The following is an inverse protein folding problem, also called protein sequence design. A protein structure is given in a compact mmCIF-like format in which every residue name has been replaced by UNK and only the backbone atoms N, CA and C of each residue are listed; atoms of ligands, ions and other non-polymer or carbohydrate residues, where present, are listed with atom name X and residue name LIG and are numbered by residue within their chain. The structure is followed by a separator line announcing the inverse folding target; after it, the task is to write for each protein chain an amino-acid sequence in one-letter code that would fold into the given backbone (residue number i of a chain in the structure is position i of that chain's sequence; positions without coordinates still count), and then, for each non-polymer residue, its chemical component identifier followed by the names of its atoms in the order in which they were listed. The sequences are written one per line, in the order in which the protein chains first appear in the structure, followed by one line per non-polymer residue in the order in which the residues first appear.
data_IF_392608369825
#
_entry.id   IF_392608369825
#
_cell.length_a   1.000
_cell.length_b   1.000
_cell.length_c   1.000
_cell.angle_alpha   90.00
_cell.angle_beta   90.00
_cell.angle_gamma   90.00
#
_symmetry.space_group_name_H-M   'P 1'
#
loop_
_entity.id
_entity.type
_entity.pdbx_description
1 polymer ?
#
# COMPACT_ATOMS: atom_id res chain seq x y z
N UNK A 1 11.41 -15.50 -6.26
CA UNK A 1 11.82 -14.20 -5.41
C UNK A 1 12.65 -13.16 -6.38
N UNK A 2 11.13 -12.72 -7.21
CA UNK A 2 11.59 -12.30 -8.14
C UNK A 2 12.51 -10.16 -7.58
N UNK A 3 13.35 -9.67 -8.52
CA UNK A 3 14.76 -8.72 -7.70
C UNK A 3 13.55 -7.62 -7.83
N UNK A 4 13.19 -6.92 -7.26
CA UNK A 4 12.86 -5.52 -7.73
C UNK A 4 13.65 -4.89 -8.42
N UNK A 5 13.64 -4.10 -9.14
CA UNK A 5 14.48 -3.13 -9.76
C UNK A 5 14.57 -2.13 -8.92
N UNK A 6 15.56 -1.22 -9.06
CA UNK A 6 15.92 -0.15 -8.85
C UNK A 6 15.09 1.40 -9.00
N UNK A 7 14.37 1.25 -9.92
CA UNK A 7 13.49 2.25 -10.42
C UNK A 7 11.65 2.35 -10.14
N UNK A 8 11.46 1.13 -9.90
CA UNK A 8 10.32 0.38 -9.55
C UNK A 8 10.21 0.99 -7.94
N UNK A 9 11.50 0.85 -7.02
CA UNK A 9 12.22 0.99 -5.68
C UNK A 9 11.84 2.61 -5.66
N UNK A 10 12.60 3.63 -6.37
CA UNK A 10 12.65 5.03 -6.59
C UNK A 10 10.84 5.48 -6.39
N UNK A 11 9.90 5.06 -7.53
CA UNK A 11 8.90 5.46 -7.80
C UNK A 11 7.64 5.09 -6.37
N UNK A 12 8.04 3.87 -6.13
CA UNK A 12 7.03 3.54 -4.64
C UNK A 12 7.79 4.71 -3.48
N UNK A 13 9.25 5.04 -3.55
CA UNK A 13 9.68 6.10 -2.27
C UNK A 13 8.95 6.98 -2.50
N UNK A 14 9.12 7.79 -4.00
CA UNK A 14 8.40 9.34 -4.01
C UNK A 14 6.97 8.89 -3.83
N UNK A 15 5.82 8.11 -3.99
CA UNK A 15 4.34 7.67 -3.89
C UNK A 15 4.02 8.00 -2.20
N UNK A 16 5.45 6.72 -2.16
CA UNK A 16 5.04 6.86 -0.10
C UNK A 16 5.34 8.17 0.32
N UNK A 17 6.37 8.92 0.33
CA UNK A 17 6.90 10.34 0.34
C UNK A 17 5.61 11.41 -0.04
N UNK A 18 4.83 11.64 -0.89
CA UNK A 18 3.77 11.77 -1.12
C UNK A 18 2.49 11.51 -0.56
N UNK A 19 2.44 10.18 0.13
CA UNK A 19 1.13 9.66 0.97
C UNK A 19 1.39 10.51 2.17
N UNK A 20 2.91 10.51 2.96
CA UNK A 20 3.18 11.16 3.89
C UNK A 20 2.54 12.65 3.80
N UNK A 21 2.59 13.19 2.96
CA UNK A 21 2.01 14.87 2.80
C UNK A 21 0.30 14.65 2.79
N UNK A 22 -0.13 13.35 2.71
CA UNK A 22 -1.48 13.43 2.28
C UNK A 22 -2.19 13.60 0.72
N UNK A 23 -1.19 13.34 0.05
CA UNK A 23 -1.83 12.82 -1.10
C UNK A 23 -1.38 11.70 -2.17
N UNK A 24 -3.00 11.19 -2.08
CA UNK A 24 -2.94 9.66 -2.37
C UNK A 24 -3.77 9.31 -3.89
N UNK A 25 -2.39 9.76 -5.03
CA UNK A 25 -2.85 9.74 -6.25
C UNK A 25 -3.78 8.38 -6.87
N UNK A 26 -3.42 7.33 -6.34
CA UNK A 26 -3.70 6.07 -7.16
C UNK A 26 -4.79 5.62 -6.08
N UNK A 27 -5.66 6.33 -5.03
CA UNK A 27 -6.89 5.60 -4.80
C UNK A 27 -7.48 6.81 -4.52
N UNK A 28 -8.97 6.43 -4.19
CA UNK A 28 -10.23 7.27 -3.76
C UNK A 28 -10.26 7.31 -2.40
N UNK A 29 -10.85 9.01 -2.11
CA UNK A 29 -10.73 9.47 -0.55
C UNK A 29 -12.13 8.23 -0.09
N UNK A 30 -13.28 8.23 -0.78
CA UNK A 30 -14.16 7.90 -0.68
C UNK A 30 -14.05 6.44 0.13
N UNK A 31 -13.68 5.40 -0.51
CA UNK A 31 -12.96 4.45 -0.30
C UNK A 31 -12.40 4.40 0.49
N UNK A 32 -10.95 4.51 0.85
CA UNK A 32 -9.63 5.15 1.14
C UNK A 32 -10.40 5.16 3.05
N UNK A 33 -11.46 5.72 3.01
CA UNK A 33 -12.00 6.29 4.21
C UNK A 33 -12.89 5.27 4.89
N UNK A 34 -13.69 4.81 3.88
CA UNK A 34 -14.23 3.48 4.09
C UNK A 34 -13.54 2.21 5.13
N UNK A 35 -12.35 1.80 4.30
CA UNK A 35 -11.64 0.82 4.29
C UNK A 35 -11.04 0.89 5.82
N UNK A 36 -10.51 2.24 5.81
CA UNK A 36 -9.94 2.59 7.21
C UNK A 36 -10.87 3.10 8.24
N UNK A 37 -11.78 3.11 7.88
CA UNK A 37 -12.58 3.31 8.94
C UNK A 37 -12.86 2.41 10.13
N UNK A 38 -12.18 1.08 9.72
CA UNK A 38 -12.14 -0.06 10.95
C UNK A 38 -10.65 -0.37 11.09
N UNK A 39 -9.99 -0.52 12.17
CA UNK A 39 -8.36 -0.18 12.42
C UNK A 39 -8.25 -1.83 11.74
N UNK A 40 -6.86 -1.61 11.20
CA UNK A 40 -6.26 -3.20 10.76
C UNK A 40 -5.89 -4.14 11.66
N UNK A 41 -5.69 -3.40 13.01
CA UNK A 41 -5.87 -4.16 14.53
C UNK A 41 -7.10 -4.87 14.74
N UNK A 42 -8.33 -4.81 14.70
CA UNK A 42 -8.95 -5.35 14.62
C UNK A 42 -9.97 -6.23 13.85
N UNK A 43 -9.11 -6.26 12.82
CA UNK A 43 -9.35 -7.43 11.70
C UNK A 43 -8.65 -8.41 11.92
N UNK A 44 -7.43 -8.09 12.81
CA UNK A 44 -5.84 -9.93 12.75
C UNK A 44 -5.58 -9.78 11.25
N UNK A 45 -5.86 -8.66 10.57
CA UNK A 45 -5.40 -8.66 9.23
C UNK A 45 -4.11 -9.11 9.08
N UNK A 46 -2.86 -8.87 9.37
CA UNK A 46 -1.59 -9.53 9.14
C UNK A 46 -1.17 -10.45 9.84
N UNK A 47 -2.16 -11.43 9.39
CA UNK A 47 -1.57 -13.05 10.31
C UNK A 47 -1.02 -14.00 9.02
N UNK A 48 -0.83 -15.31 10.11
CA UNK A 48 0.25 -16.05 8.56
C UNK A 48 -0.38 -16.64 7.66
N UNK A 49 -1.85 -16.52 7.74
CA UNK A 49 -2.77 -17.36 6.64
C UNK A 49 -2.79 -16.37 5.53
N UNK A 50 -2.94 -15.10 5.70
CA UNK A 50 -3.26 -13.77 4.76
C UNK A 50 -1.51 -13.45 4.42
N UNK A 51 -0.56 -13.71 5.12
CA UNK A 51 0.56 -12.86 4.70
C UNK A 51 1.18 -13.25 3.42
N UNK A 52 0.79 -14.85 2.97
CA UNK A 52 1.28 -15.22 1.21
C UNK A 52 0.28 -14.17 0.41
N UNK A 53 -0.66 -14.15 0.63
CA UNK A 53 -1.92 -12.96 -0.03
C UNK A 53 -1.36 -11.73 -0.27
N UNK A 54 -1.53 -10.84 0.53
CA UNK A 54 -0.44 -9.85 0.85
C UNK A 54 0.64 -9.95 -0.08
N UNK A 55 1.43 -10.54 0.23
CA UNK A 55 2.84 -10.40 -0.14
C UNK A 55 2.73 -10.63 -1.92
N UNK A 56 2.16 -11.64 -2.68
CA UNK A 56 1.68 -11.60 -3.50
C UNK A 56 1.05 -10.84 -4.48
N UNK A 57 -0.16 -9.96 -3.85
CA UNK A 57 -0.52 -9.01 -4.42
C UNK A 57 -0.34 -8.01 -4.35
N UNK A 58 0.94 -7.71 -3.05
CA UNK A 58 1.54 -6.11 -3.17
C UNK A 58 2.68 -6.31 -4.26
N UNK A 59 3.73 -7.56 -4.31
CA UNK A 59 4.47 -7.78 -5.00
C UNK A 59 4.43 -7.01 -6.64
N UNK A 60 3.13 -8.03 -6.87
CA UNK A 60 2.38 -7.33 -8.65
C UNK A 60 2.01 -5.96 -8.72
N UNK A 61 1.60 -5.61 -7.29
CA UNK A 61 1.42 -3.80 -7.41
C UNK A 61 2.36 -2.96 -7.73
N UNK A 62 3.76 -3.69 -6.80
CA UNK A 62 5.49 -3.31 -6.71
C UNK A 62 5.89 -3.02 -8.34
N UNK A 63 5.13 -4.42 -9.23
CA UNK A 63 5.85 -4.94 -10.76
C UNK A 63 5.24 -3.93 -11.51
N UNK A 64 4.37 -3.11 -11.41
CA UNK A 64 3.40 -2.14 -12.14
C UNK A 64 4.58 -0.77 -12.68
N UNK A 65 4.79 -0.79 -13.41
CA UNK A 65 6.01 0.25 -14.00
C UNK A 65 5.56 1.97 -13.71
N UNK A 66 4.23 1.82 -13.97
CA UNK A 66 3.80 3.09 -13.95
C UNK A 66 2.60 3.52 -13.07
N UNK A 67 2.32 4.77 -12.53
CA UNK A 67 1.47 5.38 -12.30
C UNK A 67 -0.15 4.74 -12.51
N UNK A 68 -0.29 5.01 -13.82
CA UNK A 68 -1.16 4.35 -14.53
C UNK A 68 -1.39 2.97 -14.75
N UNK A 69 -0.03 2.46 -14.57
CA UNK A 69 -0.52 0.25 -14.45
C UNK A 69 -0.70 0.08 -13.31
N UNK A 70 -0.86 1.13 -12.58
CA UNK A 70 -0.97 0.56 -10.62
C UNK A 70 -2.43 1.13 -10.64
N UNK A 71 -2.96 1.82 -10.99
CA UNK A 71 -4.63 2.65 -11.02
C UNK A 71 -4.93 0.94 -11.99
N UNK A 72 -4.91 1.01 -12.77
CA UNK A 72 -5.73 -0.08 -13.96
C UNK A 72 -5.77 -1.21 -13.27
N UNK A 73 -4.54 -2.02 -12.54
CA UNK A 73 -4.00 -2.84 -11.96
C UNK A 73 -5.24 -2.91 -10.28
N UNK A 74 -5.72 -2.15 -9.61
CA UNK A 74 -6.50 -1.77 -8.73
C UNK A 74 -7.47 -1.57 -9.41
N UNK A 75 -8.07 -1.17 -10.57
CA UNK A 75 -9.45 -1.37 -10.88
C UNK A 75 -9.54 -2.87 -11.08
N UNK A 76 -8.73 -3.37 -11.37
CA UNK A 76 -9.06 -5.02 -11.80
C UNK A 76 -9.37 -5.97 -10.74
N UNK A 77 -8.76 -5.60 -9.31
CA UNK A 77 -8.81 -6.35 -8.46
C UNK A 77 -10.39 -6.73 -7.99
N UNK A 78 -10.71 -7.57 -6.84
CA UNK A 78 -11.95 -8.35 -6.43
C UNK A 78 -11.79 -7.09 -5.31
N UNK A 79 -13.06 -6.83 -4.76
CA UNK A 79 -12.83 -5.50 -3.50
C UNK A 79 -12.17 -6.49 -2.18
N UNK A 80 -12.26 -7.29 -1.97
CA UNK A 80 -11.18 -7.69 -0.94
C UNK A 80 -9.64 -7.85 -1.07
N UNK A 81 -9.47 -8.15 -2.65
CA UNK A 81 -7.90 -8.08 -2.93
C UNK A 81 -7.56 -6.58 -2.58
N UNK A 82 -8.68 -5.57 -3.24
CA UNK A 82 -8.59 -4.15 -3.24
C UNK A 82 -8.35 -3.51 -2.07
N UNK A 83 -9.15 -3.95 -0.92
CA UNK A 83 -8.67 -3.80 0.07
C UNK A 83 -7.40 -4.56 1.13
N UNK A 84 -6.86 -5.20 0.72
CA UNK A 84 -5.33 -5.50 0.76
C UNK A 84 -4.16 -5.22 0.80
N UNK A 85 -4.41 -4.42 -0.54
CA UNK A 85 -3.64 -3.57 -0.77
C UNK A 85 -3.90 -2.27 -0.60
N UNK A 86 -4.64 -1.47 -0.54
CA UNK A 86 -4.76 -0.05 0.67
C UNK A 86 -4.44 -0.62 1.76
N UNK A 87 -4.96 -1.71 2.68
CA UNK A 87 -4.44 -1.69 4.51
C UNK A 87 -3.09 -2.09 4.15
N UNK A 88 -2.72 -2.57 3.36
CA UNK A 88 -0.93 -3.13 3.01
C UNK A 88 -0.19 -1.96 3.04
N UNK A 89 -0.75 -1.10 1.76
CA UNK A 89 -0.09 0.60 1.37
C UNK A 89 -0.14 1.57 2.61
N UNK A 90 -1.85 1.48 3.45
CA UNK A 90 -1.18 2.79 4.37
C UNK A 90 -0.20 2.11 5.68
N UNK A 91 -0.37 0.90 5.73
CA UNK A 91 0.27 0.23 7.18
C UNK A 91 1.68 0.71 7.13
N UNK A 92 2.51 0.55 5.54
CA UNK A 92 3.55 1.35 4.90
C UNK A 92 3.83 2.26 5.35
N UNK A 93 2.52 2.96 4.40
CA UNK A 93 2.97 4.89 5.05
C UNK A 93 3.03 5.29 6.54
N UNK A 94 2.29 4.40 7.34
CA UNK A 94 2.10 4.82 8.90
C UNK A 94 3.03 4.62 9.58
N UNK A 95 3.81 3.13 9.18
CA UNK A 95 5.13 2.55 9.82
C UNK A 95 6.22 3.69 9.51
N UNK A 96 6.09 3.93 8.32
CA UNK A 96 7.06 5.13 7.45
C UNK A 96 7.31 6.81 8.39
N UNK A 97 6.12 7.06 8.43
CA UNK A 97 5.71 8.31 9.39
C UNK A 97 6.37 8.04 10.86
N UNK A 98 5.99 6.96 11.34
CA UNK A 98 6.52 6.62 12.65
C UNK A 98 8.09 6.54 12.65
N UNK A 99 8.85 6.10 11.94
CA UNK A 99 10.16 5.94 12.02
C UNK A 99 10.74 6.78 11.74
N UNK A 100 10.55 8.31 10.80
CA UNK A 100 10.76 9.23 10.63
C UNK A 100 10.44 10.28 12.42
N UNK A 101 9.46 10.22 12.55
CA UNK A 101 9.24 10.53 13.60
C UNK A 101 9.81 10.70 14.82
N UNK A 102 10.73 9.78 15.34
CA UNK A 102 11.06 8.60 16.46
C UNK A 102 12.34 9.30 16.40
N UNK A 103 13.35 10.00 14.78
CA UNK A 103 14.01 10.41 14.56
C UNK A 103 14.19 12.06 15.30
N UNK A 104 12.88 12.40 15.72
CA UNK A 104 12.84 13.53 15.71
C UNK A 104 13.40 14.04 17.28
N UNK A 105 13.89 13.29 17.89
CA UNK A 105 13.85 13.51 19.66
C UNK A 105 15.27 13.40 20.36
#
# INVERSE_FOLDING_TARGET
MQQIDDASLEEIETLLSQSMRGIHALFDNETIADILRNPTEELDFFNFSNMDRIQNLFSQFMDCPTSYDRQVFLQRLEPEEYEIVVRTYFHIVDNTVLANSSFRH
#
